data_IF_498168280573
#
_entry.id   IF_498168280573
#
_cell.length_a   1.000
_cell.length_b   1.000
_cell.length_c   1.000
_cell.angle_alpha   90.00
_cell.angle_beta   90.00
_cell.angle_gamma   90.00
#
_symmetry.space_group_name_H-M   'P 1'
#
loop_
_entity.id
_entity.type
_entity.pdbx_description
1 polymer ?
#
# COMPACT_ATOMS: atom_id res chain seq x y z
N UNK A 1 -56.24 0.77 -0.06
CA UNK A 1 -55.34 0.66 -0.81
C UNK A 1 -53.90 1.53 -1.19
N UNK A 2 -52.85 1.58 -0.10
CA UNK A 2 -51.99 1.90 -0.05
C UNK A 2 -51.06 2.12 -1.51
N UNK A 3 -51.18 3.57 -1.99
CA UNK A 3 -50.33 3.88 -3.14
C UNK A 3 -48.98 3.71 -2.87
N UNK A 4 -47.92 3.17 -3.36
CA UNK A 4 -46.18 3.14 -3.00
C UNK A 4 -46.06 4.70 -3.86
N UNK A 5 -45.75 5.50 -3.47
CA UNK A 5 -44.89 6.68 -3.40
C UNK A 5 -44.05 6.19 -3.61
N UNK A 6 -43.49 6.32 -5.16
CA UNK A 6 -42.42 6.22 -5.10
C UNK A 6 -41.18 7.70 -5.26
N UNK A 7 -40.48 7.67 -5.00
CA UNK A 7 -39.42 8.78 -4.82
C UNK A 7 -38.95 8.56 -6.32
N UNK A 8 -38.91 10.44 -7.00
CA UNK A 8 -38.23 10.33 -8.31
C UNK A 8 -37.12 9.62 -8.87
N UNK A 9 -36.01 9.45 -8.16
CA UNK A 9 -35.27 8.37 -7.99
C UNK A 9 -35.06 7.62 -8.12
N UNK A 10 -36.33 6.81 -7.66
CA UNK A 10 -37.09 5.34 -7.89
C UNK A 10 -37.25 5.18 -9.33
N UNK A 11 -38.08 6.48 -9.86
CA UNK A 11 -38.41 5.56 -11.25
C UNK A 11 -37.70 5.88 -12.13
N UNK A 12 -36.42 6.53 -12.23
CA UNK A 12 -35.66 6.33 -12.71
C UNK A 12 -34.74 5.54 -12.62
N UNK A 13 -34.35 4.56 -11.24
CA UNK A 13 -33.74 3.46 -11.86
C UNK A 13 -34.70 2.36 -12.42
N UNK A 14 -36.39 2.38 -12.42
CA UNK A 14 -37.29 1.33 -12.80
C UNK A 14 -37.35 1.75 -14.49
N UNK A 15 -37.10 3.29 -14.67
CA UNK A 15 -37.42 3.29 -16.34
C UNK A 15 -36.25 2.92 -16.88
N UNK A 16 -34.55 3.30 -16.33
CA UNK A 16 -33.91 2.33 -16.50
C UNK A 16 -33.58 1.11 -16.41
N UNK A 17 -33.99 0.36 -15.90
CA UNK A 17 -34.37 -0.97 -16.14
C UNK A 17 -35.05 -1.95 -16.78
N UNK A 18 -36.24 -1.06 -17.28
CA UNK A 18 -37.39 -0.81 -18.47
C UNK A 18 -36.92 -0.94 -19.89
N UNK A 19 -35.79 0.18 -19.71
CA UNK A 19 -35.38 0.69 -21.25
C UNK A 19 -34.09 -0.32 -21.60
N UNK A 20 -33.55 -0.44 -20.73
CA UNK A 20 -32.66 -1.44 -20.74
C UNK A 20 -32.86 -3.05 -20.89
N UNK A 21 -34.00 -3.57 -20.41
CA UNK A 21 -34.77 -5.10 -20.41
C UNK A 21 -35.29 -5.09 -21.81
N UNK A 22 -35.76 -3.79 -22.61
CA UNK A 22 -36.33 -3.22 -23.89
C UNK A 22 -35.06 -3.55 -24.83
N UNK A 23 -33.83 -2.77 -24.40
CA UNK A 23 -32.96 -3.00 -25.60
C UNK A 23 -32.03 -4.76 -25.76
N UNK A 24 -32.20 -5.41 -24.34
CA UNK A 24 -31.25 -6.48 -24.57
C UNK A 24 -32.62 -7.60 -25.35
N UNK A 25 -33.71 -7.31 -25.44
CA UNK A 25 -35.11 -8.19 -25.83
C UNK A 25 -34.48 -8.15 -27.71
N UNK A 26 -34.39 -6.72 -27.95
CA UNK A 26 -34.42 -6.24 -29.28
C UNK A 26 -32.29 -7.01 -29.60
N UNK A 27 -31.54 -7.34 -29.09
CA UNK A 27 -29.96 -8.21 -29.27
C UNK A 27 -28.97 -6.90 -29.51
N UNK A 28 -29.22 -5.89 -29.38
CA UNK A 28 -28.66 -4.30 -29.22
C UNK A 28 -27.79 -4.18 -28.50
N UNK A 29 -27.29 -4.44 -27.36
CA UNK A 29 -26.63 -4.51 -26.14
C UNK A 29 -25.04 -5.05 -26.47
N UNK A 30 -24.29 -4.31 -26.65
CA UNK A 30 -22.06 -4.23 -26.15
C UNK A 30 -22.87 -4.72 -24.44
N UNK A 31 -21.27 -5.59 -24.25
CA UNK A 31 -20.80 -6.41 -23.10
C UNK A 31 -20.99 -5.46 -21.53
N UNK A 32 -20.68 -3.95 -22.13
CA UNK A 32 -20.59 -2.72 -21.35
C UNK A 32 -21.50 -2.78 -20.59
N UNK A 33 -22.66 -2.48 -21.68
CA UNK A 33 -24.36 -2.48 -21.29
C UNK A 33 -25.13 -3.58 -20.28
N UNK A 34 -24.67 -4.76 -20.75
CA UNK A 34 -25.04 -5.92 -19.81
C UNK A 34 -24.29 -5.64 -18.38
N UNK A 35 -23.54 -5.52 -18.11
CA UNK A 35 -22.37 -4.82 -16.73
C UNK A 35 -23.16 -4.09 -16.28
N UNK A 36 -23.35 -2.66 -16.58
CA UNK A 36 -23.74 -1.67 -16.51
C UNK A 36 -25.36 -2.00 -15.47
N UNK A 37 -26.09 -2.65 -16.53
CA UNK A 37 -27.62 -3.61 -16.45
C UNK A 37 -27.18 -4.16 -14.86
N UNK A 38 -26.60 -4.97 -15.10
CA UNK A 38 -26.31 -6.23 -13.47
C UNK A 38 -25.88 -5.83 -12.60
N UNK A 39 -25.11 -4.04 -12.68
CA UNK A 39 -24.92 -3.83 -11.14
C UNK A 39 -26.51 -2.51 -11.22
N UNK A 40 -27.10 -2.60 -12.05
CA UNK A 40 -28.33 -1.45 -11.58
C UNK A 40 -29.60 -2.30 -10.97
N UNK A 41 -29.28 -3.86 -11.49
CA UNK A 41 -29.79 -4.46 -10.73
C UNK A 41 -30.22 -5.44 -9.60
N UNK A 42 -29.15 -5.52 -9.59
CA UNK A 42 -28.18 -5.90 -7.85
C UNK A 42 -28.58 -4.60 -6.92
N UNK A 43 -28.04 -3.26 -7.14
CA UNK A 43 -28.37 -2.13 -6.46
C UNK A 43 -29.91 -2.12 -6.15
N UNK A 44 -30.89 -2.40 -7.36
CA UNK A 44 -32.38 -2.13 -7.15
C UNK A 44 -32.84 -3.22 -5.86
N UNK A 45 -32.26 -4.05 -6.18
CA UNK A 45 -32.47 -5.56 -5.41
C UNK A 45 -32.16 -5.12 -3.43
N UNK A 46 -30.56 -4.78 -3.52
CA UNK A 46 -30.09 -4.25 -2.80
C UNK A 46 -31.02 -3.36 -1.82
N UNK A 47 -31.01 -2.33 -2.77
CA UNK A 47 -32.01 -1.19 -2.09
C UNK A 47 -33.70 -1.62 -1.37
N UNK A 48 -34.03 -2.30 -2.61
CA UNK A 48 -35.73 -3.19 -2.05
C UNK A 48 -35.41 -4.27 -0.48
N UNK A 49 -34.44 -4.73 -0.87
CA UNK A 49 -33.74 -5.78 0.64
C UNK A 49 -33.49 -4.73 1.74
N UNK A 50 -32.72 -3.79 1.45
CA UNK A 50 -32.74 -3.01 2.27
C UNK A 50 -33.95 -2.63 3.49
N UNK A 51 -35.29 -2.08 2.56
CA UNK A 51 -36.49 -1.49 3.09
C UNK A 51 -37.10 -2.67 4.19
N UNK A 52 -37.16 -3.74 3.40
CA UNK A 52 -37.70 -5.13 4.40
C UNK A 52 -36.60 -5.40 5.81
N UNK A 53 -35.47 -4.39 5.92
CA UNK A 53 -34.64 -4.72 7.06
C UNK A 53 -34.37 -3.80 8.11
N UNK A 54 -33.92 -4.38 9.23
CA UNK A 54 -33.66 -3.25 10.38
C UNK A 54 -32.49 -2.84 10.49
N UNK A 55 -31.52 -2.63 9.13
CA UNK A 55 -30.39 -2.07 9.17
C UNK A 55 -30.99 -0.36 9.35
N UNK A 56 -30.09 0.19 9.62
CA UNK A 56 -29.96 1.62 10.01
C UNK A 56 -29.14 1.90 8.41
N UNK A 57 -30.00 2.73 7.77
CA UNK A 57 -29.51 3.04 6.47
C UNK A 57 -30.18 4.23 5.40
N UNK A 58 -29.32 5.34 5.37
CA UNK A 58 -29.74 6.21 4.39
C UNK A 58 -29.62 6.21 3.06
N UNK A 59 -30.45 6.66 2.50
CA UNK A 59 -30.81 6.17 0.91
C UNK A 59 -30.71 7.31 0.06
N UNK A 60 -30.12 7.45 -0.87
CA UNK A 60 -29.75 8.55 -1.68
C UNK A 60 -29.56 7.89 -3.18
N UNK A 61 -30.19 8.51 -4.30
CA UNK A 61 -29.98 8.03 -5.59
C UNK A 61 -29.23 7.12 -5.87
N UNK A 62 -27.42 6.92 -5.87
CA UNK A 62 -26.65 6.51 -6.45
C UNK A 62 -26.00 5.97 -4.89
N UNK A 63 -26.14 6.93 -3.50
CA UNK A 63 -25.71 7.03 -2.73
C UNK A 63 -26.18 5.91 -1.22
N UNK A 64 -24.85 5.26 -0.44
CA UNK A 64 -26.28 4.20 0.24
C UNK A 64 -25.45 4.95 1.06
N UNK A 65 -25.90 5.53 2.89
CA UNK A 65 -24.79 5.18 4.04
C UNK A 65 -24.64 3.93 4.66
N UNK A 66 -24.97 3.17 5.04
CA UNK A 66 -25.17 2.34 6.55
C UNK A 66 -24.63 2.50 7.84
N UNK A 67 -25.21 3.01 8.38
CA UNK A 67 -24.91 3.10 10.36
C UNK A 67 -25.35 2.04 11.22
N UNK A 68 -24.08 1.96 11.67
CA UNK A 68 -24.16 0.53 12.76
C UNK A 68 -22.94 1.34 14.23
N UNK A 69 -23.56 0.91 15.25
CA UNK A 69 -22.92 0.46 16.65
C UNK A 69 -22.16 -0.55 16.87
N UNK A 70 -21.94 -1.48 15.59
CA UNK A 70 -20.99 -2.75 15.68
C UNK A 70 -19.72 -1.91 15.64
N UNK A 71 -18.41 -2.39 16.86
CA UNK A 71 -17.79 -1.93 16.74
C UNK A 71 -17.07 -0.53 17.94
N UNK A 72 -18.51 0.14 18.54
CA UNK A 72 -18.25 1.03 19.57
C UNK A 72 -17.58 0.36 20.99
N UNK A 73 -18.32 -1.06 21.01
CA UNK A 73 -17.30 -1.37 22.21
C UNK A 73 -15.98 -1.99 22.29
N UNK A 74 -15.22 -2.21 20.93
CA UNK A 74 -14.12 -2.90 20.76
C UNK A 74 -13.32 -0.84 20.75
N UNK A 75 -13.82 -0.05 20.34
CA UNK A 75 -12.99 0.88 20.50
C UNK A 75 -13.09 1.62 22.09
N UNK A 76 -14.20 1.72 22.56
CA UNK A 76 -14.47 1.70 24.07
C UNK A 76 -12.85 1.20 25.12
N UNK A 77 -13.19 -0.17 24.63
CA UNK A 77 -12.06 -1.21 24.90
C UNK A 77 -10.52 -0.91 25.23
N UNK A 78 -10.14 -0.23 23.77
CA UNK A 78 -9.16 0.72 23.36
C UNK A 78 -8.91 1.42 24.10
N UNK A 79 -9.96 2.97 23.89
CA UNK A 79 -9.37 4.04 24.03
C UNK A 79 -9.97 4.07 25.60
N UNK A 80 -10.13 3.12 26.50
CA UNK A 80 -9.96 2.85 27.96
C UNK A 80 -8.94 3.65 28.30
N UNK A 81 -7.53 3.23 27.99
CA UNK A 81 -6.62 3.59 28.18
C UNK A 81 -5.51 5.19 27.94
N UNK A 82 -6.62 6.13 28.56
CA UNK A 82 -6.88 7.78 28.66
C UNK A 82 -4.93 8.47 28.22
N UNK A 83 -4.42 7.78 29.42
CA UNK A 83 -2.85 7.90 29.58
C UNK A 83 -2.05 7.78 28.39
N UNK A 84 -2.38 6.63 28.07
CA UNK A 84 -1.27 6.45 26.89
C UNK A 84 -1.64 7.06 25.77
N UNK A 85 -3.54 6.93 25.13
CA UNK A 85 -3.40 7.37 24.22
C UNK A 85 -3.34 8.78 24.18
N UNK A 86 -3.35 9.57 25.25
CA UNK A 86 -3.17 11.33 25.02
C UNK A 86 -1.60 11.22 24.96
N UNK A 87 -0.41 10.51 25.50
CA UNK A 87 0.32 10.92 25.43
C UNK A 87 1.49 10.48 23.51
N UNK A 88 0.39 9.33 23.08
CA UNK A 88 1.12 9.03 21.98
C UNK A 88 0.23 9.83 20.96
N UNK A 89 -0.84 10.13 21.14
CA UNK A 89 -2.20 11.23 20.97
C UNK A 89 -1.11 12.71 20.30
N UNK A 90 -0.17 13.16 21.34
CA UNK A 90 0.70 14.25 21.44
C UNK A 90 1.65 14.06 20.59
N UNK A 91 2.26 12.50 20.03
CA UNK A 91 3.12 12.85 19.23
C UNK A 91 2.72 12.29 18.01
N UNK A 92 1.83 11.94 17.43
CA UNK A 92 0.83 11.36 16.19
C UNK A 92 0.37 13.06 15.85
N UNK A 93 0.21 14.05 16.66
CA UNK A 93 0.17 15.44 15.85
C UNK A 93 1.46 16.09 15.94
N UNK A 94 2.90 15.58 16.62
CA UNK A 94 3.91 15.79 15.71
C UNK A 94 4.32 15.78 14.78
N UNK A 95 4.39 14.22 14.64
CA UNK A 95 4.06 13.30 13.21
C UNK A 95 3.21 14.13 12.22
N UNK A 96 2.35 14.56 12.47
CA UNK A 96 1.35 14.81 11.21
C UNK A 96 1.70 16.20 11.32
N UNK A 97 1.98 16.99 12.29
CA UNK A 97 2.52 18.28 11.20
C UNK A 97 3.85 18.15 10.89
N UNK A 98 4.53 17.71 11.21
CA UNK A 98 6.12 17.58 10.58
C UNK A 98 5.69 16.74 8.92
N UNK A 99 4.80 15.58 8.81
CA UNK A 99 4.25 14.91 7.71
C UNK A 99 3.43 16.32 6.53
N UNK A 100 2.55 17.15 6.90
CA UNK A 100 2.17 18.11 6.43
C UNK A 100 3.34 18.73 5.81
N UNK A 101 4.27 19.26 6.74
CA UNK A 101 5.28 20.21 6.06
C UNK A 101 6.05 19.29 4.71
N UNK A 102 6.36 18.23 5.19
CA UNK A 102 7.13 17.59 4.16
C UNK A 102 6.51 17.11 3.24
N UNK A 103 5.25 16.82 2.89
CA UNK A 103 4.19 17.10 1.80
C UNK A 103 4.10 18.03 0.80
N UNK A 104 3.83 19.09 2.23
CA UNK A 104 3.94 20.34 1.09
C UNK A 104 5.48 20.67 0.90
N UNK A 105 6.50 20.69 1.09
CA UNK A 105 7.80 21.16 1.14
C UNK A 105 7.90 20.10 -0.79
N UNK A 106 7.35 18.54 -0.20
CA UNK A 106 7.77 17.89 -1.67
C UNK A 106 6.81 18.07 -2.85
N UNK A 107 5.52 18.73 -2.20
CA UNK A 107 5.41 19.45 -3.61
C UNK A 107 5.69 20.32 -4.34
N UNK A 108 6.14 21.34 -3.71
CA UNK A 108 6.81 22.69 -4.04
C UNK A 108 8.21 22.00 -4.46
N UNK A 109 8.63 20.97 -4.06
CA UNK A 109 10.35 20.54 -4.88
C UNK A 109 9.80 19.67 -5.80
N UNK A 110 8.77 19.11 -6.04
CA UNK A 110 8.27 18.44 -7.15
C UNK A 110 7.96 19.95 -8.33
N UNK A 111 7.11 21.02 -8.08
CA UNK A 111 6.92 22.15 -9.22
C UNK A 111 7.89 22.61 -9.58
N UNK A 112 9.17 22.52 -8.97
CA UNK A 112 10.52 22.98 -8.95
C UNK A 112 11.10 22.26 -9.87
N UNK A 113 11.45 21.17 -9.65
CA UNK A 113 12.17 20.45 -10.27
C UNK A 113 11.99 20.34 -11.57
N UNK A 114 10.63 20.15 -11.89
CA UNK A 114 9.60 19.86 -13.16
C UNK A 114 9.80 21.18 -13.75
N UNK A 115 9.11 22.49 -13.41
CA UNK A 115 9.28 23.10 -14.41
C UNK A 115 10.41 24.55 -14.35
N UNK A 116 11.73 24.20 -13.52
CA UNK A 116 13.01 25.12 -13.18
C UNK A 116 13.87 24.38 -13.70
N UNK A 117 13.91 23.03 -13.69
CA UNK A 117 14.94 22.21 -13.92
C UNK A 117 14.60 21.32 -14.91
N UNK A 118 13.65 21.08 -15.60
CA UNK A 118 12.92 20.31 -16.71
C UNK A 118 13.16 18.83 -16.41
N UNK A 119 13.35 18.37 -14.92
CA UNK A 119 13.46 16.88 -14.60
C UNK A 119 11.81 16.19 -14.84
N UNK A 120 11.85 15.25 -15.23
CA UNK A 120 10.01 14.85 -15.41
C UNK A 120 9.77 14.77 -14.26
N UNK A 121 8.52 15.15 -13.98
CA UNK A 121 7.84 14.20 -12.59
C UNK A 121 7.27 12.77 -12.75
N UNK A 122 7.44 12.10 -11.76
CA UNK A 122 6.71 10.99 -12.20
C UNK A 122 5.00 10.99 -12.45
N UNK A 123 4.25 10.51 -13.47
CA UNK A 123 2.72 10.79 -14.00
C UNK A 123 2.33 10.53 -12.36
N UNK A 124 1.60 11.58 -12.69
CA UNK A 124 0.70 11.47 -11.53
C UNK A 124 -1.02 10.35 -12.01
N UNK A 125 -1.24 9.07 -11.42
CA UNK A 125 -2.10 8.38 -11.73
C UNK A 125 -3.12 8.39 -10.69
N UNK A 126 -4.35 7.95 -11.16
CA UNK A 126 -5.54 7.70 -9.92
C UNK A 126 -5.15 6.31 -9.81
N UNK A 127 -5.15 5.92 -8.12
CA UNK A 127 -5.04 4.71 -7.75
C UNK A 127 -6.40 4.13 -7.69
N UNK A 128 -7.13 3.31 -9.25
CA UNK A 128 -8.18 2.21 -8.99
C UNK A 128 -7.95 1.10 -9.23
N UNK A 129 -8.13 0.81 -7.99
CA UNK A 129 -8.52 -0.82 -8.58
C UNK A 129 -9.29 -2.07 -9.17
N UNK A 130 -9.00 -2.72 -10.41
CA UNK A 130 -9.13 -2.96 -11.43
C UNK A 130 -9.08 -2.14 -13.11
N UNK A 131 -8.38 -1.34 -12.75
CA UNK A 131 -7.90 -0.28 -13.86
C UNK A 131 -6.70 -0.14 -13.68
N UNK A 132 -6.40 0.46 -12.97
CA UNK A 132 -4.50 0.75 -12.89
C UNK A 132 -3.90 -0.15 -11.75
N UNK A 133 -4.58 -0.94 -10.72
CA UNK A 133 -3.68 -1.45 -10.00
C UNK A 133 -4.56 -2.87 -9.96
N UNK A 134 -4.11 -4.14 -9.37
CA UNK A 134 -5.13 -5.54 -9.32
C UNK A 134 -6.51 -5.16 -8.28
N UNK A 135 -7.23 -5.42 -9.36
CA UNK A 135 -8.88 -5.21 -7.87
C UNK A 135 -8.76 -5.66 -6.63
N UNK A 136 -7.88 -7.35 -6.09
CA UNK A 136 -8.36 -7.51 -5.11
C UNK A 136 -7.12 -7.45 -4.17
N UNK A 137 -6.36 -7.05 -4.37
CA UNK A 137 -5.22 -6.46 -3.64
C UNK A 137 -5.68 -5.18 -3.76
N UNK A 138 -6.01 -4.29 -4.58
CA UNK A 138 -6.25 -2.60 -4.11
C UNK A 138 -7.75 -3.03 -3.00
N UNK A 139 -8.74 -3.26 -3.49
CA UNK A 139 -9.96 -3.83 -2.62
C UNK A 139 -9.43 -3.77 -0.86
N UNK A 140 -8.12 -4.99 -1.24
CA UNK A 140 -8.23 -5.30 0.28
C UNK A 140 -7.50 -4.20 1.03
N UNK A 141 -6.16 -3.65 0.41
CA UNK A 141 -5.55 -2.56 0.80
C UNK A 141 -6.47 -1.21 1.29
N UNK A 142 -7.61 -1.16 0.65
CA UNK A 142 -8.16 0.19 0.94
C UNK A 142 -9.35 -0.30 1.70
N UNK A 143 -9.78 -1.29 1.98
CA UNK A 143 -10.48 -1.88 3.59
C UNK A 143 -9.20 -1.54 4.45
N UNK A 144 -8.01 -1.93 4.49
CA UNK A 144 -7.14 -1.83 5.93
C UNK A 144 -7.22 -0.13 6.00
N UNK A 145 -6.91 0.62 4.70
CA UNK A 145 -6.59 2.01 4.93
C UNK A 145 -7.83 2.45 5.63
N UNK A 146 -9.16 2.32 5.25
CA UNK A 146 -9.95 2.71 5.94
C UNK A 146 -10.77 2.61 7.16
N UNK A 147 -10.29 1.16 7.50
CA UNK A 147 -10.88 0.84 8.82
C UNK A 147 -9.57 1.18 9.72
N UNK A 148 -8.63 0.94 9.82
CA UNK A 148 -7.40 1.56 10.63
C UNK A 148 -7.33 3.32 11.12
N UNK A 149 -7.27 3.95 9.65
CA UNK A 149 -7.38 5.26 9.82
C UNK A 149 -8.97 5.43 10.60
N UNK A 150 -10.51 5.31 10.53
CA UNK A 150 -11.44 5.52 10.77
C UNK A 150 -11.69 5.20 12.49
N UNK A 151 -10.76 3.52 12.73
CA UNK A 151 -11.09 3.45 14.25
C UNK A 151 -9.56 4.48 15.27
N UNK A 152 -8.76 4.04 14.38
CA UNK A 152 -7.88 5.62 15.09
C UNK A 152 -8.53 7.09 15.73
N UNK A 153 -9.60 7.15 14.82
CA UNK A 153 -10.24 8.61 15.42
C UNK A 153 -11.30 8.40 15.46
N UNK A 154 -11.80 7.18 15.95
CA UNK A 154 -12.35 6.69 16.95
C UNK A 154 -11.95 6.92 18.63
N UNK A 155 -10.56 6.14 18.41
CA UNK A 155 -10.27 5.69 19.78
C UNK A 155 -9.76 6.83 20.19
N UNK A 156 -8.80 7.70 19.80
CA UNK A 156 -8.37 8.90 20.29
C UNK A 156 -9.99 10.12 20.74
N UNK A 157 -10.55 9.78 20.18
CA UNK A 157 -12.30 10.81 20.31
C UNK A 157 -12.53 10.06 21.81
N UNK A 158 -12.03 8.89 21.92
CA UNK A 158 -12.70 8.11 23.23
C UNK A 158 -11.91 8.34 24.41
N UNK A 159 -10.18 8.57 23.87
CA UNK A 159 -9.51 8.70 25.08
C UNK A 159 -9.27 10.39 25.02
N UNK A 160 -9.74 11.27 24.82
CA UNK A 160 -9.95 12.66 24.85
C UNK A 160 -12.01 12.74 25.56
N UNK A 161 -12.37 12.07 25.97
CA UNK A 161 -14.22 11.67 26.27
C UNK A 161 -15.17 12.82 25.10
N UNK A 162 -14.50 12.36 23.98
CA UNK A 162 -15.59 12.76 22.46
C UNK A 162 -16.51 11.10 22.89
N UNK A 163 -17.78 11.25 22.89
CA UNK A 163 -18.35 10.65 22.56
C UNK A 163 -18.77 9.98 20.73
N UNK A 164 -18.91 8.91 20.50
CA UNK A 164 -19.45 8.37 19.10
C UNK A 164 -19.98 8.18 19.22
N UNK A 165 -20.96 8.80 18.11
CA UNK A 165 -22.49 8.81 18.03
C UNK A 165 -22.85 7.09 16.92
N UNK A 166 -21.97 7.29 16.30
CA UNK A 166 -22.03 5.56 15.18
C UNK A 166 -20.80 5.32 14.20
N UNK A 167 -20.52 4.56 13.77
CA UNK A 167 -19.43 4.03 13.03
C UNK A 167 -20.64 4.10 11.22
N UNK A 168 -20.01 3.69 10.51
CA UNK A 168 -20.60 3.74 8.98
C UNK A 168 -19.45 3.13 7.81
N UNK A 169 -20.44 2.90 6.62
CA UNK A 169 -19.61 2.51 5.59
C UNK A 169 -20.55 3.68 4.77
N UNK A 170 -20.03 4.22 3.98
CA UNK A 170 -20.57 5.10 2.71
C UNK A 170 -20.49 4.37 1.38
N UNK A 171 -21.15 3.84 0.06
CA UNK A 171 -21.39 3.23 -0.24
C UNK A 171 -21.80 4.38 -1.69
N UNK A 172 -21.28 3.79 -3.21
CA UNK A 172 -21.92 4.35 -4.37
C UNK A 172 -22.15 2.58 -5.20
N UNK A 173 -23.92 2.84 -5.17
CA UNK A 173 -23.86 1.51 -5.95
C UNK A 173 -23.22 0.67 -4.82
N UNK A 174 -23.08 -0.70 -5.19
CA UNK A 174 -22.13 -1.85 -4.76
C UNK A 174 -21.24 -1.50 -4.24
N UNK A 175 -20.54 -0.90 -4.42
CA UNK A 175 -18.85 -0.49 -3.99
C UNK A 175 -18.57 0.47 -3.11
N UNK A 176 -17.94 0.27 -1.99
CA UNK A 176 -17.63 0.64 -0.72
C UNK A 176 -16.63 1.98 -0.99
N UNK A 177 -17.21 3.06 -0.94
CA UNK A 177 -16.47 4.61 -1.16
C UNK A 177 -15.64 5.27 0.37
N UNK A 178 -15.80 4.28 1.24
CA UNK A 178 -15.00 4.87 2.34
C UNK A 178 -16.25 4.39 3.66
N UNK A 179 -15.34 4.92 4.89
CA UNK A 179 -15.71 4.33 6.08
C UNK A 179 -15.91 5.37 6.80
N UNK A 180 -16.63 5.28 8.02
CA UNK A 180 -16.55 6.57 9.05
C UNK A 180 -16.74 6.09 10.41
N UNK A 181 -15.84 6.80 11.59
CA UNK A 181 -16.39 6.90 12.53
C UNK A 181 -16.85 8.35 13.27
N UNK A 182 -18.14 8.49 13.38
CA UNK A 182 -18.54 9.93 14.03
C UNK A 182 -18.79 10.14 15.40
N UNK A 183 -17.79 11.11 15.55
CA UNK A 183 -17.77 11.66 17.17
C UNK A 183 -18.96 12.88 16.85
N UNK A 184 -19.24 13.30 18.41
CA UNK A 184 -20.05 14.04 18.62
C UNK A 184 -19.70 15.19 18.83
N UNK A 185 -19.84 15.93 17.37
CA UNK A 185 -19.72 16.91 16.73
C UNK A 185 -19.60 18.25 17.84
N UNK A 186 -20.95 18.63 18.74
CA UNK A 186 -20.86 19.94 19.57
C UNK A 186 -19.82 19.52 20.78
N UNK A 187 -19.69 18.47 21.37
CA UNK A 187 -18.59 18.17 22.40
C UNK A 187 -17.26 18.43 21.57
N UNK A 188 -17.28 17.63 20.27
CA UNK A 188 -16.08 17.86 19.59
C UNK A 188 -15.11 19.34 19.28
N UNK A 189 -16.03 20.24 19.35
CA UNK A 189 -15.98 21.61 18.60
C UNK A 189 -15.54 22.28 20.04
N UNK A 190 -16.10 22.04 21.42
CA UNK A 190 -15.96 22.55 22.12
C UNK A 190 -14.69 22.29 22.99
N UNK A 191 -13.71 20.91 22.64
CA UNK A 191 -12.73 20.66 23.24
C UNK A 191 -11.30 21.13 23.00
N UNK A 192 -10.74 21.43 23.82
CA UNK A 192 -9.04 22.38 23.80
C UNK A 192 -8.46 22.24 22.23
N UNK A 193 -7.76 22.82 21.58
CA UNK A 193 -7.16 22.57 20.37
C UNK A 193 -6.36 21.34 19.91
N UNK A 194 -5.22 21.08 21.23
CA UNK A 194 -4.79 20.06 21.31
C UNK A 194 -5.13 18.40 21.34
N UNK A 195 -6.45 18.73 22.05
CA UNK A 195 -7.68 17.42 21.99
C UNK A 195 -7.81 17.26 20.72
N UNK A 196 -8.19 17.95 19.49
CA UNK A 196 -8.97 18.29 18.35
C UNK A 196 -7.60 17.90 17.54
N UNK A 197 -6.69 18.06 17.60
CA UNK A 197 -5.02 17.64 16.94
C UNK A 197 -5.40 16.47 16.60
N UNK A 198 -5.09 16.15 18.09
CA UNK A 198 -4.91 14.50 18.59
C UNK A 198 -5.82 13.59 18.18
N UNK A 199 -7.09 13.62 17.34
CA UNK A 199 -7.86 13.08 17.21
C UNK A 199 -7.49 13.46 15.38
N UNK A 200 -7.52 14.54 14.73
CA UNK A 200 -7.45 14.29 13.32
C UNK A 200 -5.88 13.72 13.51
N UNK A 201 -5.19 13.95 13.74
CA UNK A 201 -3.78 13.21 14.04
C UNK A 201 -3.78 11.58 13.65
N UNK A 202 -5.03 11.22 14.40
CA UNK A 202 -4.67 9.64 14.67
C UNK A 202 -4.87 8.81 12.79
N UNK A 203 -5.59 9.30 12.03
CA UNK A 203 -5.90 8.73 11.13
C UNK A 203 -4.62 8.26 10.54
N UNK A 204 -4.23 9.53 9.71
CA UNK A 204 -2.90 9.67 8.96
C UNK A 204 -1.91 8.97 9.53
N UNK A 205 -1.77 9.01 10.92
CA UNK A 205 -0.56 8.36 11.75
C UNK A 205 -0.66 6.50 11.35
N UNK A 206 -2.33 6.05 12.14
CA UNK A 206 -2.40 4.87 11.98
C UNK A 206 -1.96 4.08 10.26
N UNK A 207 -2.23 4.41 9.60
CA UNK A 207 -1.89 4.52 7.94
C UNK A 207 -0.45 4.59 8.34
N UNK A 208 0.34 5.73 8.37
CA UNK A 208 1.76 5.01 8.37
C UNK A 208 2.46 4.29 9.32
N UNK A 209 1.73 4.14 10.38
CA UNK A 209 2.02 2.82 11.55
C UNK A 209 2.11 1.42 10.61
N UNK A 210 1.04 0.96 9.97
CA UNK A 210 0.47 -0.15 9.69
C UNK A 210 1.49 -0.01 8.34
N UNK A 211 2.00 1.21 7.62
CA UNK A 211 2.87 0.96 6.67
C UNK A 211 3.99 0.40 7.17
N UNK A 212 4.58 0.97 8.13
CA UNK A 212 6.03 0.71 8.76
C UNK A 212 5.79 -0.95 9.54
N UNK A 213 5.08 -1.41 10.06
CA UNK A 213 4.74 -2.45 10.43
C UNK A 213 4.62 -3.61 9.34
N UNK A 214 3.95 -3.33 8.60
CA UNK A 214 4.16 -4.25 7.33
C UNK A 214 5.96 -4.45 6.51
N UNK A 215 5.80 -3.16 6.04
CA UNK A 215 7.36 -3.24 5.70
C UNK A 215 8.54 -3.76 6.36
N UNK A 216 8.03 -4.31 8.06
CA UNK A 216 9.01 -4.87 8.55
C UNK A 216 8.58 -6.32 8.50
N UNK A 217 7.72 -7.05 8.47
CA UNK A 217 6.79 -7.94 8.26
C UNK A 217 7.38 -8.61 6.90
N UNK A 218 7.45 -7.64 5.21
CA UNK A 218 7.94 -7.98 4.49
C UNK A 218 9.69 -8.03 4.33
N UNK A 219 10.25 -7.64 5.27
CA UNK A 219 12.07 -7.15 5.47
C UNK A 219 12.48 -8.56 5.76
N UNK A 220 12.31 -9.70 6.18
CA UNK A 220 12.82 -10.82 5.92
C UNK A 220 12.99 -11.64 5.17
N UNK A 221 11.70 -11.38 4.41
CA UNK A 221 11.12 -12.22 2.87
C UNK A 221 12.02 -11.14 1.73
N UNK A 222 12.32 -10.02 1.51
CA UNK A 222 13.00 -9.14 0.89
C UNK A 222 14.71 -9.67 1.38
N UNK A 223 14.95 -9.73 2.52
CA UNK A 223 16.83 -9.93 2.49
C UNK A 223 16.66 -11.66 2.76
N UNK A 224 15.73 -12.47 2.61
CA UNK A 224 16.26 -13.84 2.07
C UNK A 224 17.62 -13.54 0.88
N UNK A 225 17.77 -12.86 -0.16
CA UNK A 225 18.71 -12.84 -1.10
C UNK A 225 19.51 -12.89 -0.63
N UNK A 226 20.31 -12.38 0.57
CA UNK A 226 21.08 -11.48 1.02
C UNK A 226 21.73 -12.97 1.96
N UNK A 227 20.86 -14.11 2.17
CA UNK A 227 21.34 -14.62 3.16
C UNK A 227 22.02 -15.90 2.24
N UNK A 228 23.25 -15.56 1.80
CA UNK A 228 23.80 -16.48 0.87
C UNK A 228 24.55 -17.87 1.65
N UNK A 229 24.33 -18.68 1.12
CA UNK A 229 25.26 -20.46 1.72
C UNK A 229 26.46 -19.97 1.79
N UNK A 230 27.44 -19.95 2.49
CA UNK A 230 29.00 -19.78 2.26
C UNK A 230 29.08 -21.20 0.93
N UNK A 231 30.30 -20.67 0.03
CA UNK A 231 30.77 -21.62 -0.58
C UNK A 231 29.93 -21.37 -2.07
N UNK A 232 30.20 -22.03 -3.25
CA UNK A 232 29.43 -21.77 -4.96
C UNK A 232 28.80 -23.11 -5.29
N UNK A 233 28.10 -23.49 -5.44
CA UNK A 233 27.54 -24.42 -6.22
C UNK A 233 27.69 -24.83 -7.86
N UNK A 234 28.26 -26.32 -8.31
CA UNK A 234 28.31 -26.55 -9.37
C UNK A 234 27.11 -26.89 -10.13
N UNK A 235 26.56 -26.10 -11.30
CA UNK A 235 25.54 -26.70 -11.42
C UNK A 235 25.59 -27.07 -13.29
N UNK A 236 26.96 -27.29 -13.62
CA UNK A 236 27.13 -28.17 -14.84
C UNK A 236 28.84 -28.46 -14.68
N UNK A 237 29.06 -29.56 -15.24
CA UNK A 237 30.48 -29.79 -15.82
C UNK A 237 30.89 -29.94 -17.05
N UNK A 238 31.61 -29.49 -18.16
CA UNK A 238 32.09 -28.66 -18.66
C UNK A 238 32.34 -30.66 -19.28
N UNK A 239 31.58 -31.24 -20.20
CA UNK A 239 32.54 -33.12 -20.91
C UNK A 239 33.97 -33.14 -21.23
N UNK A 240 34.90 -33.43 -20.75
CA UNK A 240 35.97 -33.72 -21.59
C UNK A 240 37.05 -32.32 -20.74
N UNK A 241 36.03 -31.43 -19.77
CA UNK A 241 37.20 -31.01 -18.98
C UNK A 241 38.03 -31.53 -17.56
N UNK A 242 39.20 -30.88 -16.77
CA UNK A 242 39.57 -31.61 -15.93
C UNK A 242 38.32 -31.58 -14.51
N UNK A 243 37.24 -31.06 -14.59
CA UNK A 243 36.29 -31.37 -13.15
C UNK A 243 35.56 -32.58 -13.90
N UNK A 244 35.46 -32.80 -15.09
CA UNK A 244 35.04 -34.11 -15.97
C UNK A 244 35.13 -35.31 -14.93
N UNK A 245 34.28 -36.30 -14.39
CA UNK A 245 34.27 -37.39 -13.39
C UNK A 245 34.87 -37.17 -12.01
N UNK A 246 35.08 -35.63 -11.63
CA UNK A 246 35.83 -35.49 -10.14
C UNK A 246 34.39 -34.61 -9.69
N UNK A 247 34.20 -33.29 -10.62
CA UNK A 247 33.39 -32.84 -9.49
C UNK A 247 32.19 -33.00 -10.47
N UNK A 248 30.45 -32.92 -9.65
CA UNK A 248 29.50 -33.49 -9.78
C UNK A 248 28.64 -32.52 -9.92
N UNK A 249 27.44 -32.19 -10.76
CA UNK A 249 26.38 -31.52 -10.58
C UNK A 249 26.09 -31.37 -9.05
N UNK A 250 26.21 -30.20 -8.40
CA UNK A 250 25.00 -30.12 -7.01
C UNK A 250 26.67 -29.70 -5.93
N UNK A 251 27.61 -30.00 -6.26
CA UNK A 251 28.61 -30.03 -5.14
C UNK A 251 28.73 -28.69 -5.04
N UNK A 252 28.79 -28.21 -3.33
CA UNK A 252 28.92 -26.84 -3.13
C UNK A 252 30.27 -26.77 -2.70
N UNK A 253 31.48 -26.03 -3.32
CA UNK A 253 32.72 -25.58 -3.26
C UNK A 253 33.13 -24.86 -2.41
N UNK A 254 33.72 -25.22 -1.08
CA UNK A 254 33.53 -24.12 0.27
C UNK A 254 34.94 -23.97 -0.02
N UNK A 255 36.37 -24.35 -1.00
CA UNK A 255 37.58 -23.70 -0.71
C UNK A 255 38.37 -24.11 -2.05
N UNK A 256 39.35 -23.36 -2.69
CA UNK A 256 40.11 -23.73 -3.62
C UNK A 256 41.37 -23.68 -2.79
N UNK A 257 42.18 -24.20 -2.75
CA UNK A 257 43.72 -24.16 -2.44
C UNK A 257 44.36 -23.33 -1.40
N UNK A 258 43.45 -23.77 -0.46
CA UNK A 258 43.67 -22.95 1.14
C UNK A 258 42.79 -21.87 1.54
N UNK A 259 42.28 -21.67 0.23
CA UNK A 259 41.43 -19.74 0.45
C UNK A 259 39.67 -20.70 0.22
N UNK A 260 39.05 -20.08 1.71
CA UNK A 260 37.84 -19.93 1.95
C UNK A 260 36.82 -19.40 0.45
N UNK A 261 35.82 -20.10 0.14
CA UNK A 261 35.05 -19.88 -1.20
C UNK A 261 33.90 -18.98 0.01
N UNK A 262 33.34 -17.89 0.13
CA UNK A 262 32.32 -17.05 1.04
C UNK A 262 31.37 -17.03 -0.03
N UNK A 263 31.64 -16.41 -1.11
CA UNK A 263 30.65 -15.69 -2.07
C UNK A 263 31.12 -15.93 -3.24
N UNK A 264 30.85 -15.27 -4.46
CA UNK A 264 31.06 -15.58 -6.00
C UNK A 264 32.18 -14.47 -6.11
N UNK A 265 32.30 -13.26 -5.49
CA UNK A 265 33.55 -12.55 -5.50
C UNK A 265 34.92 -13.27 -5.34
N UNK A 266 34.88 -13.98 -4.14
CA UNK A 266 35.69 -15.07 -3.53
C UNK A 266 36.18 -15.86 -4.51
N UNK A 267 35.30 -16.17 -4.94
CA UNK A 267 35.33 -18.11 -5.95
C UNK A 267 35.89 -17.24 -7.48
N UNK A 268 35.47 -16.46 -7.82
CA UNK A 268 36.33 -15.26 -9.08
C UNK A 268 37.25 -14.59 -8.94
N UNK A 269 37.67 -14.12 -7.97
CA UNK A 269 39.04 -13.47 -7.60
C UNK A 269 40.20 -15.05 -7.66
N UNK A 270 39.84 -15.77 -7.16
CA UNK A 270 40.68 -16.99 -6.82
C UNK A 270 41.01 -17.60 -8.29
N UNK A 271 40.19 -17.82 -8.98
CA UNK A 271 39.76 -18.63 -10.04
C UNK A 271 40.54 -17.73 -11.09
N UNK A 272 40.31 -16.45 -11.24
CA UNK A 272 41.10 -15.86 -11.99
C UNK A 272 42.51 -16.03 -11.74
N UNK A 273 43.41 -16.13 -10.66
CA UNK A 273 44.57 -16.44 -10.58
C UNK A 273 45.31 -17.69 -10.51
N UNK A 274 44.31 -18.59 -11.47
CA UNK A 274 44.70 -20.17 -11.80
C UNK A 274 45.63 -19.93 -13.13
N UNK A 275 46.50 -21.04 -13.03
CA UNK A 275 47.12 -21.41 -14.16
C UNK A 275 47.20 -22.22 -14.80
N UNK A 276 47.07 -23.05 -16.06
CA UNK A 276 46.94 -24.05 -16.91
C UNK A 276 48.35 -25.16 -16.65
N UNK A 277 48.10 -26.29 -16.35
CA UNK A 277 49.02 -27.75 -15.58
C UNK A 277 49.56 -27.75 -14.14
N UNK A 278 49.26 -26.96 -13.27
CA UNK A 278 49.16 -26.69 -12.06
C UNK A 278 47.68 -27.65 -11.39
N UNK A 279 48.49 -28.55 -10.39
CA UNK A 279 47.24 -29.59 -10.02
C UNK A 279 46.58 -28.78 -8.51
N UNK A 280 45.30 -28.46 -8.12
CA UNK A 280 45.07 -27.90 -6.97
C UNK A 280 43.77 -28.61 -6.42
N UNK A 281 43.62 -28.46 -5.06
CA UNK A 281 42.78 -28.75 -4.18
C UNK A 281 41.83 -28.26 -4.37
N UNK A 282 40.18 -29.01 -4.39
CA UNK A 282 39.20 -28.27 -4.50
C UNK A 282 38.25 -29.23 -2.90
N UNK A 283 37.91 -27.91 -2.32
CA UNK A 283 36.73 -28.97 -0.94
C UNK A 283 35.65 -28.33 -1.67
N UNK A 284 34.54 -29.55 -1.42
CA UNK A 284 33.96 -29.30 -1.71
C UNK A 284 32.82 -30.39 -0.12
N UNK A 285 31.50 -29.75 -0.16
CA UNK A 285 30.69 -30.49 1.10
C UNK A 285 30.58 -32.16 0.73
N UNK A 286 30.68 -32.52 -0.27
CA UNK A 286 31.07 -34.13 -0.49
C UNK A 286 32.22 -34.86 -0.18
N UNK A 287 33.31 -33.58 -0.31
CA UNK A 287 34.48 -34.38 -0.12
C UNK A 287 36.07 -33.49 -0.28
N UNK A 288 37.16 -33.79 -0.41
CA UNK A 288 38.24 -32.57 -1.11
C UNK A 288 38.67 -33.77 -2.36
N UNK A 289 38.89 -32.79 -3.31
CA UNK A 289 38.90 -33.31 -4.89
C UNK A 289 40.67 -32.59 -5.25
N UNK A 290 41.27 -33.54 -6.17
CA UNK A 290 42.22 -32.81 -6.42
C UNK A 290 42.58 -32.66 -8.27
N UNK A 291 42.48 -31.64 -8.85
CA UNK A 291 42.12 -31.80 -10.47
C UNK A 291 43.37 -31.18 -11.04
N UNK A 292 43.97 -31.22 -12.14
CA UNK A 292 45.05 -30.97 -12.98
C UNK A 292 44.20 -29.59 -13.82
N UNK A 293 44.69 -28.40 -13.76
CA UNK A 293 43.72 -27.95 -15.06
C UNK A 293 44.38 -27.28 -16.10
N UNK A 294 43.32 -27.37 -16.98
CA UNK A 294 44.04 -27.30 -18.63
C UNK A 294 43.78 -25.66 -19.03
N UNK A 295 44.54 -26.02 -20.16
CA UNK A 295 44.50 -24.36 -20.83
C UNK A 295 42.82 -24.12 -21.31
N UNK A 296 42.65 -22.46 -20.86
CA UNK A 296 41.03 -21.96 -21.61
C UNK A 296 41.43 -21.57 -22.81
N UNK A 297 40.27 -21.88 -23.62
CA UNK A 297 40.31 -21.88 -25.32
C UNK A 297 40.66 -20.20 -25.70
N UNK A 298 39.69 -19.40 -24.84
CA UNK A 298 39.74 -18.06 -25.33
C UNK A 298 41.15 -17.51 -23.94
N UNK A 299 41.59 -17.74 -23.38
CA UNK A 299 43.02 -16.93 -22.53
C UNK A 299 43.94 -18.37 -21.99
N UNK A 300 44.54 -18.68 -23.59
CA UNK A 300 45.54 -20.06 -22.80
C UNK A 300 46.56 -19.72 -21.35
N UNK A 301 46.94 -18.22 -20.69
CA UNK A 301 47.48 -18.67 -19.82
C UNK A 301 47.08 -18.46 -18.65
N UNK A 302 45.23 -18.91 -18.87
CA UNK A 302 44.60 -19.16 -17.33
C UNK A 302 44.24 -20.34 -17.30
N UNK A 303 44.15 -20.73 -16.03
CA UNK A 303 43.76 -22.42 -15.50
C UNK A 303 42.00 -22.53 -15.55
N UNK A 304 41.60 -23.78 -16.72
CA UNK A 304 40.36 -23.93 -16.99
C UNK A 304 40.34 -25.28 -15.78
N UNK A 305 38.73 -24.73 -15.17
CA UNK A 305 38.44 -26.32 -14.21
C UNK A 305 37.31 -26.64 -15.05
N UNK A 306 36.20 -26.14 -15.66
CA UNK A 306 35.59 -26.86 -16.44
C UNK A 306 33.82 -26.75 -15.80
N UNK A 307 33.81 -25.99 -14.93
CA UNK A 307 32.39 -25.95 -14.29
C UNK A 307 31.39 -24.35 -14.87
N UNK A 308 30.22 -24.73 -15.09
CA UNK A 308 29.28 -23.48 -14.89
C UNK A 308 28.75 -23.79 -13.19
N UNK A 309 28.71 -22.48 -12.70
CA UNK A 309 28.12 -22.22 -11.28
C UNK A 309 27.27 -21.09 -11.38
N UNK A 310 26.74 -21.79 -9.80
CA UNK A 310 25.45 -20.54 -9.29
C UNK A 310 25.42 -20.60 -7.76
N UNK A 311 25.07 -19.11 -7.23
CA UNK A 311 24.71 -19.18 -6.00
C UNK A 311 24.04 -20.31 -5.23
N UNK A 312 23.99 -21.27 -4.23
CA UNK A 312 23.09 -21.70 -3.57
C UNK A 312 22.38 -20.64 -2.72
N UNK A 313 21.35 -20.57 -2.72
CA UNK A 313 20.18 -19.91 -1.40
C UNK A 313 20.02 -20.88 -0.51
N UNK A 314 20.77 -20.28 0.78
CA UNK A 314 20.09 -20.70 1.99
C UNK A 314 19.00 -21.78 2.21
N UNK A 315 19.27 -22.83 2.10
CA UNK A 315 17.59 -23.59 2.18
C UNK A 315 16.61 -23.41 3.23
N UNK A 316 17.49 -23.23 4.65
CA UNK A 316 15.92 -22.93 5.68
C UNK A 316 15.44 -22.16 5.91
N UNK A 317 15.53 -20.86 4.98
CA UNK A 317 14.88 -19.24 4.68
C UNK A 317 13.84 -19.58 3.63
N UNK A 318 14.63 -20.67 2.63
CA UNK A 318 13.68 -20.70 1.05
C UNK A 318 12.85 -21.35 1.65
N UNK A 319 12.51 -22.04 2.49
CA UNK A 319 11.24 -22.87 2.84
C UNK A 319 9.90 -21.67 3.21
N UNK A 320 10.41 -20.59 3.80
CA UNK A 320 9.68 -19.44 4.14
C UNK A 320 9.22 -18.73 3.14
N UNK A 321 10.15 -18.12 2.18
CA UNK A 321 10.16 -17.79 0.88
C UNK A 321 9.27 -18.50 0.02
N UNK A 322 9.03 -19.42 -0.13
CA UNK A 322 8.59 -20.39 -0.89
C UNK A 322 7.06 -21.30 -0.19
N UNK A 323 6.88 -21.24 1.29
CA UNK A 323 5.41 -21.20 2.07
C UNK A 323 4.74 -20.03 2.00
N UNK A 324 5.11 -19.33 1.75
CA UNK A 324 4.08 -17.98 1.93
C UNK A 324 4.37 -17.87 -0.02
N UNK A 325 2.41 -18.05 -0.14
CA UNK A 325 1.81 -17.70 -1.35
C UNK A 325 2.63 -16.30 -2.04
N UNK A 326 3.28 -15.91 -3.27
CA UNK A 326 3.41 -15.30 -4.01
C UNK A 326 2.47 -13.95 -4.03
N UNK A 327 1.21 -14.02 -4.09
CA UNK A 327 -0.23 -13.39 -3.59
C UNK A 327 -0.20 -12.89 -1.99
N UNK A 328 0.29 -13.33 -1.09
CA UNK A 328 0.07 -13.21 0.22
C UNK A 328 1.40 -11.87 -0.14
N UNK A 329 2.44 -12.04 -0.60
CA UNK A 329 3.58 -11.02 -1.07
C UNK A 329 3.07 -9.45 -1.53
N UNK A 330 2.87 -10.14 -2.55
CA UNK A 330 1.74 -8.86 -3.16
C UNK A 330 0.60 -7.94 -2.52
N UNK A 331 -0.02 -9.14 -1.79
CA UNK A 331 -1.07 -8.10 -1.16
C UNK A 331 -0.47 -7.42 -0.19
N UNK A 332 0.81 -7.53 0.87
CA UNK A 332 1.61 -7.31 1.52
C UNK A 332 1.80 -5.91 1.23
N UNK A 333 2.52 -5.65 -0.20
CA UNK A 333 3.37 -4.79 -0.83
C UNK A 333 2.50 -3.60 -1.46
N UNK A 334 0.64 -4.20 -1.91
CA UNK A 334 -0.31 -3.28 -2.02
C UNK A 334 -0.93 -2.75 -0.62
N UNK A 335 -0.93 -3.31 0.39
CA UNK A 335 -0.78 -3.01 1.78
C UNK A 335 -0.06 -1.84 2.46
N UNK A 336 0.97 -2.23 2.32
CA UNK A 336 2.45 -1.15 2.54
C UNK A 336 2.08 0.30 1.29
N UNK A 337 1.63 0.00 -0.02
CA UNK A 337 2.25 1.22 -0.67
C UNK A 337 0.85 2.40 -0.39
N UNK A 338 -0.42 1.53 -0.55
CA UNK A 338 -1.12 2.27 -0.58
C UNK A 338 -1.68 3.41 0.85
N UNK A 339 -1.12 2.35 2.25
CA UNK A 339 -1.07 2.53 3.64
C UNK A 339 0.03 4.26 3.92
N UNK A 340 1.03 3.87 2.90
CA UNK A 340 1.91 5.02 2.87
C UNK A 340 1.32 6.40 2.00
N UNK A 341 0.50 5.91 0.85
CA UNK A 341 0.84 6.75 0.31
C UNK A 341 -1.40 8.32 0.71
N UNK A 342 -1.74 6.96 1.11
CA UNK A 342 -3.16 7.71 1.54
C UNK A 342 -2.84 8.19 2.50
N UNK A 343 -2.34 7.84 3.45
CA UNK A 343 -1.94 8.39 5.09
C UNK A 343 -1.13 9.73 5.01
N UNK A 344 0.07 9.61 3.70
CA UNK A 344 0.73 11.27 3.51
C UNK A 344 -0.06 11.54 2.88
N UNK A 345 -1.51 11.38 1.81
CA UNK A 345 -1.93 12.58 0.67
C UNK A 345 -2.85 12.73 1.79
N UNK A 346 -3.45 12.27 2.95
CA UNK A 346 -4.33 12.70 3.69
C UNK A 346 -3.89 13.77 5.02
N UNK A 347 -2.58 13.86 4.92
CA UNK A 347 -2.11 15.22 5.28
C UNK A 347 -1.56 16.63 4.46
N UNK A 348 -2.04 16.57 3.28
CA UNK A 348 -2.10 17.17 2.49
C UNK A 348 -3.56 18.38 3.20
N UNK A 349 -2.75 19.52 3.19
CA UNK A 349 -4.11 20.51 3.76
C UNK A 349 -5.24 20.73 2.46
N UNK A 350 -6.14 19.82 1.81
CA UNK A 350 -7.00 19.99 0.99
C UNK A 350 -8.46 19.90 1.45
N UNK A 351 -9.48 20.27 0.89
CA UNK A 351 -10.54 20.95 1.09
C UNK A 351 -11.89 20.84 -0.09
N UNK A 352 -12.32 19.87 -0.41
CA UNK A 352 -13.10 19.51 -1.59
C UNK A 352 -14.77 19.63 -1.13
N UNK A 353 -15.05 20.86 -0.81
CA UNK A 353 -16.18 21.64 -0.65
C UNK A 353 -17.06 20.77 0.66
N UNK A 354 -17.43 19.52 0.69
CA UNK A 354 -17.81 19.26 1.76
C UNK A 354 -17.39 18.45 2.42
N UNK A 355 -15.94 17.44 2.22
CA UNK A 355 -14.96 16.75 2.93
C UNK A 355 -13.82 17.71 2.67
N UNK A 356 -13.01 17.24 3.72
CA UNK A 356 -11.70 18.13 4.31
C UNK A 356 -10.79 16.53 4.67
N UNK A 357 -9.41 16.91 4.01
CA UNK A 357 -8.78 15.93 4.40
C UNK A 357 -8.46 16.33 5.98
N UNK A 358 -7.83 15.63 6.74
CA UNK A 358 -7.66 15.46 8.30
C UNK A 358 -6.42 16.73 8.47
N UNK A 359 -5.26 16.84 7.24
CA UNK A 359 -4.52 17.73 7.06
C UNK A 359 -4.99 19.23 7.17
N UNK A 360 -6.28 19.47 6.27
CA UNK A 360 -6.88 20.58 6.34
C UNK A 360 -7.02 21.19 8.10
N UNK A 361 -8.06 20.04 8.31
CA UNK A 361 -8.04 20.51 9.99
C UNK A 361 -6.67 20.56 10.79
N UNK A 362 -5.94 20.23 10.48
CA UNK A 362 -4.64 19.98 11.32
C UNK A 362 -4.30 21.48 10.98
N UNK A 363 -3.81 21.98 9.81
CA UNK A 363 -3.92 23.31 9.54
C UNK A 363 -4.62 24.35 10.11
N UNK A 364 -5.60 24.20 9.75
CA UNK A 364 -6.83 25.21 10.17
C UNK A 364 -6.93 25.90 11.44
N UNK A 365 -6.89 24.47 12.38
CA UNK A 365 -6.72 24.11 14.17
C UNK A 365 -5.16 25.02 14.41
N UNK A 366 -4.11 24.61 14.03
CA UNK A 366 -3.19 25.13 14.01
C UNK A 366 -2.54 26.96 13.74
N UNK A 367 -3.60 27.18 12.77
CA UNK A 367 -3.52 28.52 12.53
C UNK A 367 -4.31 29.29 13.41
N UNK A 368 -5.43 28.96 13.97
CA UNK A 368 -6.09 29.56 15.14
C UNK A 368 -5.95 29.66 15.90
N UNK A 369 -4.94 29.37 16.40
CA UNK A 369 -4.12 29.24 17.91
C UNK A 369 -3.33 31.21 17.61
N UNK A 370 -2.94 31.40 16.28
CA UNK A 370 -1.88 32.99 15.68
C UNK A 370 -2.88 33.50 15.31
N UNK A 371 -3.83 33.25 14.58
CA UNK A 371 -4.81 34.05 13.90
C UNK A 371 -6.23 34.09 14.30
N UNK A 372 -7.36 35.30 13.92
CA UNK A 372 -8.73 35.01 14.21
C UNK A 372 -9.06 33.99 13.14
N UNK A 373 -10.30 33.13 13.45
CA UNK A 373 -11.04 32.51 12.33
C UNK A 373 -10.92 32.25 11.67
N UNK A 374 -12.22 33.15 10.96
CA UNK A 374 -11.92 33.89 9.79
C UNK A 374 -11.19 33.85 8.46
N UNK A 375 -9.21 34.70 9.47
CA UNK A 375 -8.09 34.37 8.54
C UNK A 375 -7.82 33.14 8.40
N UNK A 376 -7.91 32.47 9.19
CA UNK A 376 -7.31 30.47 9.11
C UNK A 376 -7.54 30.44 8.23
N UNK A 377 -9.11 30.36 8.04
CA UNK A 377 -10.06 29.98 6.86
C UNK A 377 -9.92 30.33 5.41
N UNK A 378 -9.78 31.51 5.83
CA UNK A 378 -9.59 32.05 3.97
C UNK A 378 -7.76 31.59 3.81
N UNK A 379 -6.76 31.30 4.97
CA UNK A 379 -5.45 31.08 4.72
C UNK A 379 -5.32 29.40 4.11
N UNK A 380 -6.27 28.80 4.94
CA UNK A 380 -6.38 26.99 4.66
C UNK A 380 -6.78 26.97 3.54
N UNK A 381 -8.28 27.91 2.97
CA UNK A 381 -9.03 27.11 1.52
C UNK A 381 -7.54 28.10 0.67
N UNK A 382 -7.07 29.04 0.62
CA UNK A 382 -6.20 29.14 0.02
C UNK A 382 -5.15 28.46 -0.82
N UNK A 383 -4.79 27.87 0.18
CA UNK A 383 -3.61 26.40 0.22
C UNK A 383 -4.08 25.25 -0.85
N UNK A 384 -5.56 25.25 -0.40
CA UNK A 384 -6.24 24.35 -0.81
C UNK A 384 -6.66 23.87 -1.95
N UNK A 385 -6.62 25.08 -2.38
CA UNK A 385 -7.39 25.89 -3.71
C UNK A 385 -5.80 25.44 -4.84
N UNK A 386 -5.04 26.05 -3.97
CA UNK A 386 -3.45 26.14 -4.86
C UNK A 386 -2.84 24.75 -5.06
N UNK A 387 -2.90 23.84 -3.88
CA UNK A 387 -3.13 22.35 -3.81
C UNK A 387 -3.61 21.76 -5.18
N UNK A 388 -5.01 21.47 -5.07
CA UNK A 388 -5.74 21.49 -6.23
C UNK A 388 -5.78 21.46 -7.63
N UNK A 389 -5.12 22.86 -7.53
CA UNK A 389 -4.91 23.51 -9.06
C UNK A 389 -3.36 22.98 -9.32
N UNK A 390 -2.71 23.08 -8.61
CA UNK A 390 -1.38 21.86 -8.72
C UNK A 390 -1.52 20.46 -9.28
N UNK A 391 -2.58 19.36 -8.47
CA UNK A 391 -2.98 18.57 -8.78
C UNK A 391 -3.55 18.46 -9.99
N UNK A 392 -4.38 19.00 -10.68
CA UNK A 392 -5.69 19.09 -11.43
C UNK A 392 -4.41 19.55 -12.93
N UNK A 393 -3.50 20.24 -12.89
CA UNK A 393 -2.52 20.25 -14.10
C UNK A 393 -1.73 19.37 -14.32
N UNK A 394 -1.39 18.87 -13.34
CA UNK A 394 -0.16 17.30 -13.65
C UNK A 394 -1.37 16.36 -14.04
N UNK A 395 -2.38 16.44 -13.85
CA UNK A 395 -3.39 15.04 -14.32
C UNK A 395 -3.89 15.60 -15.50
N UNK A 396 -4.22 16.76 -16.05
CA UNK A 396 -4.67 17.01 -17.50
C UNK A 396 -3.43 17.06 -18.41
N UNK A 397 -1.94 17.57 -18.26
CA UNK A 397 -0.53 17.76 -18.87
C UNK A 397 0.16 17.71 -17.92
N UNK A 398 0.48 16.67 -17.78
CA UNK A 398 1.59 15.64 -17.19
C UNK A 398 3.05 16.30 -18.05
N UNK A 399 3.62 16.97 -17.38
CA UNK A 399 5.14 17.00 -17.72
C UNK A 399 5.71 15.89 -18.04
N UNK A 400 6.00 16.77 -19.23
CA UNK A 400 6.65 15.79 -20.62
C UNK A 400 7.96 14.94 -19.97
#
# INVERSE_FOLDING_TARGET
>A
MNRLKLEYWQWFIIVSIIATTYAVLKGGLSKNEIVLFAILLLWFSLLQALKRSKINAEKHAIFLIIRTEKGKGFIEKIGKYKRFWKITGTFMVIVGILGMFFMLFSLLNAIYLTYFKSIPAMKTQLLIPGYTIPLWYGLFAFVTIIVVHEFSHGILSRAENIPIKSLGVFFAFIIPLGAFVEPEEEVFNKKPWLSQLRVYSAGSFANLLLAVIVLFALTPLAMHVFFQSEGVQVVNVVKGSPAYGVLERGDMIMDIRGTPIKNFKSFYDTVKQLKPGKKIKITTERGSFALTLAARKDNPKRGFIGIETFLPIKKGIFHIVHFLPLDLISLFRWVFFLNIIVGLVNLLPIHFGVAATDGHHILRITLNRFMKTARAERFSSAISIFIGLVILINLIKPPL
#
